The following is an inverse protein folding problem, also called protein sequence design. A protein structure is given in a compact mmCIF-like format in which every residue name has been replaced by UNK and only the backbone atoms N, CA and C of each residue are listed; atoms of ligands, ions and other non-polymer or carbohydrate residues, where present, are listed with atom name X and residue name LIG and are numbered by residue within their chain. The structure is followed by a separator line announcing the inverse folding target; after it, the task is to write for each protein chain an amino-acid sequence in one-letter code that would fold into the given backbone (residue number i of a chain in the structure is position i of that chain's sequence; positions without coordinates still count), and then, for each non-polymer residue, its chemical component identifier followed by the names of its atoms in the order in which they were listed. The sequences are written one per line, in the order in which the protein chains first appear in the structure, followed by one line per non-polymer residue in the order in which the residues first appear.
data_IF_533168908090
#
_entry.id   IF_533168908090
#
_cell.length_a   1.000
_cell.length_b   1.000
_cell.length_c   1.000
_cell.angle_alpha   90.00
_cell.angle_beta   90.00
_cell.angle_gamma   90.00
#
_symmetry.space_group_name_H-M   'P 1'
#
loop_
_entity.id
_entity.type
_entity.pdbx_description
1 polymer ?
#
# COMPACT_ATOMS: atom_id res chain seq x y z
N UNK A 1 15.68 9.64 -10.02
CA UNK A 1 14.01 9.60 -9.44
C UNK A 1 13.52 8.59 -9.60
N UNK A 2 13.38 8.10 -10.72
CA UNK A 2 12.88 6.88 -11.58
C UNK A 2 13.44 5.56 -10.57
N UNK A 3 14.57 5.54 -10.56
CA UNK A 3 15.48 4.65 -9.70
C UNK A 3 15.18 3.84 -8.12
N UNK A 4 14.12 5.03 -7.57
CA UNK A 4 13.51 4.87 -6.17
C UNK A 4 12.54 5.30 -5.56
N UNK A 5 11.52 4.38 -7.03
CA UNK A 5 10.03 4.70 -6.84
C UNK A 5 9.22 3.09 -6.88
N UNK A 6 8.23 2.27 -6.21
CA UNK A 6 7.53 1.56 -7.10
C UNK A 6 5.74 1.86 -6.64
N UNK A 7 5.44 1.14 -7.80
CA UNK A 7 4.16 1.01 -6.92
C UNK A 7 3.86 -0.40 -7.15
N UNK A 8 2.70 -0.64 -5.97
CA UNK A 8 2.30 -1.94 -5.41
C UNK A 8 0.96 -2.18 -5.52
N UNK A 9 0.71 -3.88 -5.65
CA UNK A 9 -1.17 -3.53 -6.08
C UNK A 9 -1.84 -3.20 -7.51
N UNK A 10 -0.99 -2.52 -8.72
CA UNK A 10 -1.53 -2.33 -9.86
C UNK A 10 -2.11 -3.95 -9.91
N UNK A 11 -3.57 -3.35 -11.22
CA UNK A 11 -4.66 -4.64 -11.53
C UNK A 11 -5.38 -3.61 -12.67
N UNK A 12 -5.95 -4.21 -13.35
CA UNK A 12 -6.53 -3.75 -13.68
C UNK A 12 -6.47 -4.04 -15.62
N UNK A 13 -7.58 -3.60 -16.66
CA UNK A 13 -7.08 -4.02 -18.20
C UNK A 13 -5.58 -3.04 -19.06
N UNK A 14 -4.89 -2.21 -18.41
CA UNK A 14 -3.54 -1.18 -18.56
C UNK A 14 -2.70 -1.53 -17.92
N UNK A 15 -2.44 -2.79 -19.11
CA UNK A 15 -1.06 -2.74 -18.74
C UNK A 15 -0.28 -2.31 -19.66
N UNK A 16 -0.13 -0.79 -19.85
CA UNK A 16 0.53 -0.26 -19.95
C UNK A 16 2.39 0.14 -19.13
N UNK A 17 3.35 -0.80 -19.24
CA UNK A 17 4.74 -0.52 -18.39
C UNK A 17 4.90 1.22 -19.15
N UNK A 18 4.24 2.23 -18.62
CA UNK A 18 4.38 3.48 -18.17
C UNK A 18 5.93 3.99 -17.55
N UNK A 19 6.98 3.32 -17.77
CA UNK A 19 8.26 2.99 -17.05
C UNK A 19 8.34 3.01 -15.59
N UNK A 20 7.10 2.57 -14.61
CA UNK A 20 6.96 2.72 -13.26
C UNK A 20 7.77 1.14 -13.29
N UNK A 21 8.17 1.14 -11.68
CA UNK A 21 8.15 -0.13 -11.38
C UNK A 21 7.59 -0.94 -10.49
N UNK A 22 6.36 -1.76 -10.87
CA UNK A 22 5.29 -2.54 -10.45
C UNK A 22 5.58 -3.51 -9.95
N UNK A 23 4.63 -3.69 -8.11
CA UNK A 23 4.39 -5.53 -7.80
C UNK A 23 2.91 -5.53 -8.36
N UNK A 24 2.65 -6.32 -9.35
CA UNK A 24 0.97 -6.75 -9.19
C UNK A 24 0.51 -7.22 -8.59
N UNK A 25 -0.61 -7.39 -8.34
CA UNK A 25 -1.29 -8.74 -7.28
C UNK A 25 -1.05 -10.04 -7.41
N UNK A 26 -0.88 -10.19 -8.75
CA UNK A 26 -0.79 -11.64 -8.83
C UNK A 26 0.95 -11.87 -8.40
N UNK A 27 1.71 -10.91 -8.39
CA UNK A 27 2.78 -11.24 -7.60
C UNK A 27 2.75 -11.29 -5.97
N UNK A 28 2.13 -10.07 -5.60
CA UNK A 28 1.79 -10.41 -4.19
C UNK A 28 0.98 -12.18 -3.65
N UNK A 29 0.16 -12.44 -4.45
CA UNK A 29 -0.71 -13.67 -4.37
C UNK A 29 0.47 -14.75 -4.22
N UNK A 30 1.40 -14.85 -5.42
CA UNK A 30 2.51 -16.13 -5.58
C UNK A 30 3.20 -16.14 -4.61
N UNK A 31 3.96 -14.67 -3.65
CA UNK A 31 5.19 -14.71 -3.02
C UNK A 31 4.55 -14.15 -1.40
N UNK A 32 4.03 -13.77 -1.47
CA UNK A 32 3.12 -13.06 -0.31
C UNK A 32 3.78 -11.98 0.20
N UNK A 33 3.13 -10.90 1.55
CA UNK A 33 3.47 -9.89 1.48
C UNK A 33 5.08 -9.52 2.39
N UNK A 34 5.52 -10.64 3.08
CA UNK A 34 7.23 -10.53 3.30
C UNK A 34 7.99 -10.36 2.17
N UNK A 35 7.69 -10.43 0.94
CA UNK A 35 8.64 -10.38 -0.69
C UNK A 35 8.20 -9.21 -1.34
N UNK A 36 7.13 -8.90 -1.25
CA UNK A 36 6.69 -7.38 -1.34
C UNK A 36 7.76 -6.30 -0.67
N UNK A 37 7.42 -6.08 0.46
CA UNK A 37 8.33 -5.49 1.92
C UNK A 37 9.64 -5.89 1.87
N UNK A 38 10.51 -6.67 1.14
CA UNK A 38 11.62 -7.07 0.56
C UNK A 38 11.65 -6.40 -0.50
N UNK A 39 11.64 -6.75 -1.65
CA UNK A 39 11.49 -5.64 -3.14
C UNK A 39 11.19 -3.73 -2.13
N UNK A 40 10.72 -3.72 -2.31
CA UNK A 40 10.52 -2.69 -1.48
C UNK A 40 11.37 -1.85 -0.87
N UNK A 41 11.95 -2.32 0.09
CA UNK A 41 13.35 -2.35 0.63
C UNK A 41 14.54 -1.71 0.24
N UNK A 42 14.74 -3.23 -0.51
CA UNK A 42 15.54 -3.27 -1.79
C UNK A 42 15.91 -2.50 -2.64
N UNK A 43 14.73 -1.82 -3.44
CA UNK A 43 14.57 -1.08 -4.71
C UNK A 43 14.33 1.24 -3.72
N UNK A 44 14.09 0.93 -2.54
CA UNK A 44 13.99 2.28 -1.80
C UNK A 44 15.71 2.53 -1.13
N UNK A 45 16.14 1.91 -0.70
CA UNK A 45 17.50 1.60 0.23
C UNK A 45 17.42 2.43 1.14
N UNK A 46 18.08 3.37 1.59
CA UNK A 46 18.43 4.50 2.60
C UNK A 46 17.74 5.71 2.01
N UNK A 47 17.12 5.78 0.93
CA UNK A 47 16.28 7.08 0.40
C UNK A 47 15.41 7.50 1.07
N UNK A 48 14.62 9.15 1.46
CA UNK A 48 14.13 9.20 2.12
C UNK A 48 12.68 8.90 0.94
N UNK A 49 11.83 8.14 1.74
CA UNK A 49 10.39 7.96 1.90
C UNK A 49 9.17 8.51 1.84
N UNK A 50 8.41 8.69 0.31
CA UNK A 50 7.33 8.77 0.87
C UNK A 50 6.53 7.79 0.30
N UNK A 51 5.06 7.95 1.23
CA UNK A 51 4.20 6.41 1.04
C UNK A 51 3.10 6.90 0.54
N UNK A 52 2.38 7.09 -0.42
CA UNK A 52 1.13 7.27 -0.50
C UNK A 52 0.84 5.91 -0.49
N UNK A 53 -0.51 5.68 0.31
CA UNK A 53 -1.57 4.74 0.24
C UNK A 53 -3.76 5.17 -0.72
N UNK A 54 -3.26 4.98 -1.47
CA UNK A 54 -4.93 4.69 -2.17
C UNK A 54 -5.61 3.44 -1.47
N UNK A 55 -6.99 3.77 -0.83
CA UNK A 55 -7.39 2.82 -0.19
C UNK A 55 -7.95 1.57 -1.33
N UNK A 56 -8.38 1.82 -2.49
CA UNK A 56 -8.61 1.42 -3.80
C UNK A 56 -7.75 0.21 -4.11
N UNK A 57 -6.60 0.32 -3.35
CA UNK A 57 -5.18 -0.95 -3.31
C UNK A 57 -5.86 -2.16 -2.68
N UNK A 58 -7.03 -1.98 -1.94
CA UNK A 58 -7.09 -3.13 -1.41
C UNK A 58 -9.06 -3.88 -1.87
N UNK A 59 -9.17 -4.85 -2.00
CA UNK A 59 -9.65 -5.40 -2.81
C UNK A 59 -11.09 -5.13 -1.89
N UNK A 60 -12.72 -4.57 -2.81
CA UNK A 60 -13.89 -4.12 -2.76
C UNK A 60 -14.43 -4.55 -1.24
N UNK A 61 -14.00 -5.98 -1.44
CA UNK A 61 -14.65 -6.42 -0.03
C UNK A 61 -14.01 -6.12 0.86
N UNK A 62 -12.72 -5.55 1.32
CA UNK A 62 -12.20 -4.77 2.45
C UNK A 62 -12.31 -3.12 2.29
N UNK A 63 -12.09 -2.45 1.22
CA UNK A 63 -12.29 -1.13 1.13
C UNK A 63 -13.22 -0.85 -0.29
N UNK A 64 -15.07 -1.19 0.00
CA UNK A 64 -16.22 -0.65 -0.53
C UNK A 64 -16.25 0.93 -0.28
N UNK A 65 -15.65 1.63 0.00
CA UNK A 65 -15.27 2.69 0.71
C UNK A 65 -15.02 3.51 -0.61
N UNK A 66 -14.62 3.06 -1.82
CA UNK A 66 -14.17 4.29 -2.79
C UNK A 66 -14.51 4.60 -3.66
N UNK A 67 -13.70 5.71 -4.88
CA UNK A 67 -14.76 5.86 -6.20
C UNK A 67 -14.43 5.18 -7.62
N UNK A 68 -13.18 4.48 -6.97
CA UNK A 68 -13.30 3.59 -8.32
C UNK A 68 -12.46 1.77 -7.96
N UNK A 69 -13.83 1.14 -7.42
CA UNK A 69 -13.30 0.01 -6.80
C UNK A 69 -12.97 -1.41 -7.41
N UNK A 70 -11.66 -1.69 -7.61
CA UNK A 70 -11.27 -2.65 -8.93
C UNK A 70 -11.04 -4.27 -8.15
N UNK A 71 -11.49 -5.08 -8.04
CA UNK A 71 -11.78 -6.48 -7.99
C UNK A 71 -10.09 -6.92 -7.79
N UNK A 72 -10.01 -8.38 -6.87
CA UNK A 72 -9.14 -9.06 -6.74
C UNK A 72 -7.97 -7.84 -6.52
N UNK A 73 -8.21 -7.18 -5.47
CA UNK A 73 -7.19 -6.74 -4.50
C UNK A 73 -6.51 -7.08 -2.81
N UNK A 74 -5.57 -6.24 -2.82
CA UNK A 74 -5.20 -6.84 -1.58
C UNK A 74 -6.43 -6.94 -0.34
N UNK A 75 -5.64 -8.34 0.67
CA UNK A 75 -6.81 -8.12 1.80
C UNK A 75 -6.55 -6.82 2.56
N UNK A 76 -7.06 -6.96 4.00
CA UNK A 76 -6.50 -5.64 4.53
C UNK A 76 -4.90 -6.24 5.43
N UNK A 77 -5.17 -7.46 5.73
CA UNK A 77 -4.22 -8.21 6.56
C UNK A 77 -2.47 -7.91 5.45
N UNK A 78 -2.77 -8.14 4.02
CA UNK A 78 -1.64 -8.72 3.68
C UNK A 78 -1.33 -7.16 3.61
N UNK A 79 -1.71 -5.79 3.34
CA UNK A 79 -1.36 -4.63 3.41
C UNK A 79 -0.80 -4.34 4.64
N UNK A 80 -1.09 -4.53 5.80
CA UNK A 80 -1.03 -4.53 7.03
C UNK A 80 0.81 -5.09 7.97
N UNK A 81 0.97 -6.25 6.75
CA UNK A 81 2.12 -7.31 7.00
C UNK A 81 3.01 -6.75 6.28
N UNK A 82 2.54 -6.32 4.88
CA UNK A 82 3.66 -5.21 4.30
C UNK A 82 3.85 -4.16 4.78
N UNK A 83 2.82 -3.46 5.43
CA UNK A 83 3.88 -2.16 5.84
C UNK A 83 4.74 -2.55 7.25
N UNK A 84 4.45 -3.41 8.13
CA UNK A 84 5.00 -4.31 9.63
C UNK A 84 6.37 -4.39 8.64
N UNK A 85 6.46 -4.82 7.46
CA UNK A 85 7.81 -5.27 7.07
C UNK A 85 8.93 -4.47 5.94
N UNK A 86 7.95 -2.87 6.56
CA UNK A 86 8.95 -1.71 6.47
C UNK A 86 9.05 -1.02 7.38
N UNK A 87 9.44 -1.87 8.20
CA UNK A 87 10.17 -1.15 9.55
C UNK A 87 11.86 -1.13 9.66
N UNK A 88 11.72 0.31 9.90
CA UNK A 88 13.48 1.02 9.69
C UNK A 88 13.28 1.94 8.66
N UNK A 89 12.45 1.76 7.81
CA UNK A 89 12.55 3.41 6.45
C UNK A 89 13.06 4.37 6.75
N UNK A 90 13.74 5.00 5.81
CA UNK A 90 13.68 6.00 6.30
C UNK A 90 12.38 6.97 5.80
N UNK A 91 10.78 6.68 6.78
CA UNK A 91 9.90 7.22 6.06
C UNK A 91 9.66 8.69 6.82
N UNK A 92 9.35 9.87 5.69
CA UNK A 92 9.43 11.09 5.76
C UNK A 92 7.98 11.76 5.81
N UNK A 93 7.58 11.29 5.02
CA UNK A 93 5.41 11.68 5.07
C UNK A 93 5.03 10.71 4.50
N UNK A 94 3.69 10.28 5.06
CA UNK A 94 3.09 9.70 4.42
C UNK A 94 0.97 9.86 4.11
N UNK A 95 0.52 9.31 3.40
CA UNK A 95 -1.03 10.06 3.01
C UNK A 95 -1.70 8.33 2.50
N UNK A 96 -3.02 8.88 2.49
CA UNK A 96 -3.86 7.74 2.82
C UNK A 96 -5.10 8.63 2.41
N UNK A 97 -5.31 8.22 0.90
CA UNK A 97 -6.67 8.91 -0.54
C UNK A 97 -7.50 7.58 -0.72
N UNK A 98 -8.43 8.55 -1.26
CA UNK A 98 -9.90 7.94 -1.88
C UNK A 98 -10.64 7.04 -0.91
N UNK A 99 -10.74 7.46 0.41
CA UNK A 99 -11.57 7.16 1.23
C UNK A 99 -13.04 7.64 0.83
N UNK A 100 -14.12 7.20 0.16
CA UNK A 100 -15.06 7.89 -0.23
C UNK A 100 -16.47 7.23 1.02
N UNK A 101 -16.38 8.12 2.16
CA UNK A 101 -18.01 7.53 3.19
C UNK A 101 -18.78 7.72 2.38
N UNK A 102 -19.69 7.95 1.55
CA UNK A 102 -20.78 7.67 0.87
C UNK A 102 -21.05 6.23 0.23
N UNK A 103 -19.95 5.52 0.02
CA UNK A 103 -20.17 4.58 -0.92
C UNK A 103 -19.55 3.28 0.75
N UNK A 104 -19.01 3.85 1.77
CA UNK A 104 -18.44 2.64 2.86
C UNK A 104 -19.70 2.13 3.40
N UNK A 105 -19.15 1.08 3.73
CA UNK A 105 -20.34 0.03 4.52
C UNK A 105 -19.79 -0.31 5.83
N UNK A 106 -20.69 0.06 6.63
CA UNK A 106 -20.16 -0.37 7.95
C UNK A 106 -19.67 0.64 8.60
N UNK A 107 -18.74 1.30 7.92
CA UNK A 107 -17.42 1.92 8.22
C UNK A 107 -16.21 1.46 7.98
N UNK A 108 -16.18 0.18 7.12
CA UNK A 108 -15.00 -0.73 7.28
C UNK A 108 -13.90 -0.46 6.27
N UNK A 109 -13.71 0.57 5.59
CA UNK A 109 -13.10 1.37 4.83
C UNK A 109 -12.10 2.42 5.79
N UNK A 110 -13.19 3.22 6.18
CA UNK A 110 -12.66 4.22 7.25
C UNK A 110 -12.13 3.56 8.43
N UNK A 111 -12.40 2.59 9.12
CA UNK A 111 -12.01 1.64 10.53
C UNK A 111 -10.08 1.08 9.48
N UNK A 112 -10.73 0.51 8.20
CA UNK A 112 -9.49 0.09 7.26
C UNK A 112 -8.45 1.48 7.39
N UNK A 113 -8.89 2.73 6.88
CA UNK A 113 -7.73 3.47 6.56
C UNK A 113 -6.96 3.90 8.03
N UNK A 114 -8.08 3.92 8.89
CA UNK A 114 -7.39 4.58 10.25
C UNK A 114 -6.58 3.50 10.80
N UNK A 115 -6.70 2.19 10.93
CA UNK A 115 -5.64 1.43 11.17
C UNK A 115 -4.34 1.26 10.32
N UNK A 116 -4.56 1.54 9.08
CA UNK A 116 -3.12 2.30 7.94
C UNK A 116 -2.51 2.95 8.91
N UNK A 117 -2.92 4.24 8.82
CA UNK A 117 -2.75 5.94 9.34
C UNK A 117 -2.18 4.97 10.80
N UNK A 118 -2.22 4.60 12.01
CA UNK A 118 -1.39 3.65 12.62
C UNK A 118 -0.76 3.23 12.34
N UNK A 119 -0.47 2.30 11.64
CA UNK A 119 0.43 1.30 11.02
C UNK A 119 2.02 2.37 10.31
N UNK A 120 1.48 3.70 9.51
CA UNK A 120 2.29 4.75 9.23
C UNK A 120 2.86 5.34 10.45
N UNK A 121 2.58 5.87 11.30
CA UNK A 121 2.84 6.25 12.45
C UNK A 121 3.79 5.49 13.52
N UNK A 122 3.70 3.96 13.24
CA UNK A 122 4.57 2.92 13.92
C UNK A 122 5.92 3.13 12.86
N UNK A 123 5.92 3.30 11.96
CA UNK A 123 6.82 3.32 10.96
C UNK A 123 7.51 4.42 11.23
N UNK A 124 7.06 5.55 11.32
CA UNK A 124 8.04 6.85 11.60
C UNK A 124 8.51 6.86 12.72
N UNK A 125 7.82 6.54 13.99
CA UNK A 125 8.56 6.41 15.07
C UNK A 125 9.60 4.92 15.63
N UNK A 126 9.29 3.94 15.08
CA UNK A 126 10.75 2.79 14.90
C UNK A 126 11.74 2.92 14.25
N UNK A 127 11.67 4.20 13.91
CA UNK A 127 13.17 4.84 13.19
C UNK A 127 13.63 5.44 14.05
N UNK A 128 13.26 6.09 15.14
CA UNK A 128 13.65 7.21 16.09
C UNK A 128 14.84 6.40 17.23
N UNK A 129 14.75 5.44 16.77
CA UNK A 129 15.88 4.50 17.62
C UNK A 129 17.55 3.89 17.15
#
# INVERSE_FOLDING_TARGET
MEDASMHVGIRGPLDQELGFKTIHCDELEKHGPDHVARRIRDRIGDHPLYLSIDIDVLDPAHAPGTGTPEIAGLTTRELLNILRGLAGVNLVAADIVEVSPAYDHAEITSLAAATIAYEMINLVVCRSR
#
